data_IF_509681527022
#
_entry.id   IF_509681527022
#
_cell.length_a   1.000
_cell.length_b   1.000
_cell.length_c   1.000
_cell.angle_alpha   90.00
_cell.angle_beta   90.00
_cell.angle_gamma   90.00
#
_symmetry.space_group_name_H-M   'P 1'
#
loop_
_entity.id
_entity.type
_entity.pdbx_description
1 polymer ?
#
# COMPACT_ATOMS: atom_id res chain seq x y z
N UNK A 1 6.50 5.77 -38.05
CA UNK A 1 5.89 6.22 -36.51
C UNK A 1 5.99 5.16 -35.83
N UNK A 2 6.60 4.47 -34.83
CA UNK A 2 6.63 3.62 -33.83
C UNK A 2 5.49 3.66 -32.60
N UNK A 3 4.25 3.09 -32.60
CA UNK A 3 3.46 2.44 -31.62
C UNK A 3 4.01 2.10 -30.37
N UNK A 4 4.48 3.07 -29.72
CA UNK A 4 4.52 2.66 -28.26
C UNK A 4 3.39 1.93 -27.72
N UNK A 5 3.39 0.65 -27.84
CA UNK A 5 2.50 -0.11 -26.84
C UNK A 5 2.88 0.46 -25.48
N UNK A 6 1.78 1.14 -25.01
CA UNK A 6 1.77 1.42 -23.28
C UNK A 6 1.48 0.34 -22.86
N UNK A 7 2.19 -0.74 -22.24
CA UNK A 7 1.91 -1.35 -21.23
C UNK A 7 1.12 -0.95 -20.11
N UNK A 8 0.05 -0.76 -20.24
CA UNK A 8 -1.23 -0.12 -18.80
C UNK A 8 -0.75 -1.61 -18.25
N UNK A 9 -0.16 -1.81 -17.13
CA UNK A 9 -0.09 -2.65 -16.23
C UNK A 9 -1.21 -2.69 -15.10
N UNK A 10 -2.33 -2.63 -15.43
CA UNK A 10 -3.13 -2.84 -14.91
C UNK A 10 -3.30 -4.17 -14.29
N UNK A 11 -2.57 -4.25 -12.94
CA UNK A 11 -2.44 -5.51 -11.98
C UNK A 11 -4.25 -5.20 -11.32
N UNK A 12 -4.85 -6.37 -11.70
CA UNK A 12 -6.47 -6.67 -10.98
C UNK A 12 -5.67 -5.92 -9.21
N UNK A 13 -6.44 -4.93 -8.88
CA UNK A 13 -6.31 -4.13 -7.91
C UNK A 13 -6.45 -4.74 -6.40
N UNK A 14 -5.39 -5.63 -6.22
CA UNK A 14 -5.25 -5.99 -5.33
C UNK A 14 -5.19 -4.99 -4.02
N UNK A 15 -6.61 -5.25 -3.27
CA UNK A 15 -6.96 -3.76 -2.18
C UNK A 15 -5.67 -3.68 -1.26
N UNK A 16 -5.03 -5.03 -0.81
CA UNK A 16 -4.33 -5.61 -0.37
C UNK A 16 -2.71 -5.67 -0.66
N UNK A 17 -1.93 -4.53 -0.68
CA UNK A 17 -0.41 -4.37 -1.14
C UNK A 17 0.54 -5.27 -0.06
N UNK A 18 1.76 -5.95 -0.45
CA UNK A 18 3.02 -6.29 0.33
C UNK A 18 3.16 -4.84 0.90
N UNK A 19 4.39 -5.35 2.16
CA UNK A 19 5.08 -4.28 2.44
C UNK A 19 6.11 -3.63 1.31
N UNK A 20 6.48 -4.67 0.95
CA UNK A 20 8.18 -4.91 -0.34
C UNK A 20 7.20 -3.53 -1.05
N UNK A 21 5.99 -3.32 -1.84
CA UNK A 21 5.41 -2.61 -2.18
C UNK A 21 5.53 -0.83 -1.83
N UNK A 22 5.57 -1.20 -1.03
CA UNK A 22 5.03 -0.05 -0.36
C UNK A 22 6.31 1.34 -0.85
N UNK A 23 7.73 1.02 -0.93
CA UNK A 23 8.59 2.47 -0.96
C UNK A 23 8.49 2.33 -2.47
N UNK A 24 8.35 1.32 -3.14
CA UNK A 24 7.98 1.33 -4.91
C UNK A 24 6.79 2.45 -5.27
N UNK A 25 5.33 2.45 -4.27
CA UNK A 25 4.55 3.20 -4.77
C UNK A 25 4.23 4.32 -4.22
N UNK A 26 4.92 4.32 -2.63
CA UNK A 26 4.78 5.99 -2.05
C UNK A 26 5.79 6.50 -1.30
N UNK A 27 7.19 5.45 -1.85
CA UNK A 27 8.49 6.47 -1.23
C UNK A 27 8.33 5.67 0.31
N UNK A 28 7.45 5.20 1.03
CA UNK A 28 7.50 4.82 2.42
C UNK A 28 8.31 3.41 2.42
N UNK A 29 8.88 3.90 3.57
CA UNK A 29 10.16 2.09 3.72
C UNK A 29 8.93 1.47 4.81
N UNK A 30 9.57 -0.08 4.64
CA UNK A 30 8.65 -1.06 5.75
C UNK A 30 8.79 -0.52 7.24
N UNK A 31 9.71 0.05 7.20
CA UNK A 31 10.19 0.54 9.19
C UNK A 31 9.45 1.55 9.53
N UNK A 32 8.96 3.06 7.91
CA UNK A 32 8.17 3.79 8.66
C UNK A 32 6.55 3.13 8.67
N UNK A 33 6.55 2.28 7.47
CA UNK A 33 4.82 1.61 7.95
C UNK A 33 4.60 0.92 9.13
N UNK A 34 5.82 0.27 10.03
CA UNK A 34 5.55 -0.13 10.86
C UNK A 34 5.77 0.79 12.23
N UNK A 35 6.21 1.50 12.09
CA UNK A 35 6.20 3.14 12.99
C UNK A 35 4.59 3.45 12.95
N UNK A 36 3.75 3.75 11.70
CA UNK A 36 2.42 4.02 11.54
C UNK A 36 1.31 3.31 12.54
N UNK A 37 1.85 2.25 12.33
CA UNK A 37 1.54 0.88 12.86
C UNK A 37 1.16 1.02 14.56
N UNK A 38 2.69 1.31 14.81
CA UNK A 38 3.22 1.24 16.37
C UNK A 38 2.48 2.59 17.13
N UNK A 39 2.24 3.51 16.12
CA UNK A 39 1.73 5.10 16.76
C UNK A 39 -0.02 4.88 16.56
N UNK A 40 -0.84 3.87 15.88
CA UNK A 40 -1.67 3.91 15.75
C UNK A 40 -2.59 4.71 14.91
N UNK A 41 -1.38 5.16 13.98
CA UNK A 41 -2.06 6.03 13.00
C UNK A 41 -2.55 5.45 12.04
N UNK A 42 -1.96 4.12 11.69
CA UNK A 42 -2.55 3.25 10.62
C UNK A 42 -3.31 2.26 11.49
N UNK A 43 -4.50 1.93 11.30
CA UNK A 43 -5.69 1.48 12.16
C UNK A 43 -5.68 -0.15 11.47
N UNK A 44 -5.40 -1.19 12.31
CA UNK A 44 -5.69 -2.63 11.70
C UNK A 44 -7.31 -3.38 11.45
N UNK A 45 -7.11 -3.70 9.99
CA UNK A 45 -8.37 -4.15 9.22
C UNK A 45 -9.07 -2.95 8.26
N UNK A 46 -8.50 -1.41 8.54
CA UNK A 46 -8.39 -0.38 7.57
C UNK A 46 -7.18 0.06 6.41
N UNK A 47 -6.09 0.36 7.55
CA UNK A 47 -4.93 0.44 6.45
C UNK A 47 -3.95 -0.66 6.20
N UNK A 48 -4.30 -1.70 7.42
CA UNK A 48 -3.37 -2.44 7.37
C UNK A 48 -4.51 -4.16 8.54
N UNK A 49 -3.59 -5.19 7.34
CA UNK A 49 -4.19 -6.69 7.95
C UNK A 49 -3.08 -7.53 8.10
N UNK A 50 -3.61 -8.46 8.50
CA UNK A 50 -3.01 -10.30 8.59
C UNK A 50 -3.48 -10.66 7.69
N UNK A 51 -2.69 -11.50 6.28
CA UNK A 51 -3.05 -12.63 5.42
C UNK A 51 -3.58 -14.01 6.36
N UNK A 52 -3.84 -14.63 6.06
CA UNK A 52 -3.99 -15.96 6.59
C UNK A 52 -2.92 -16.82 6.66
N UNK A 53 -1.84 -16.35 5.94
CA UNK A 53 -0.40 -16.70 6.59
C UNK A 53 0.13 -16.01 6.64
N UNK A 54 -0.62 -15.10 8.28
CA UNK A 54 0.21 -14.50 8.72
C UNK A 54 1.36 -13.24 8.13
N UNK A 55 0.95 -13.09 7.18
CA UNK A 55 1.78 -11.81 6.46
C UNK A 55 1.12 -10.35 6.54
N UNK A 56 2.14 -9.58 6.92
CA UNK A 56 1.42 -8.04 7.49
C UNK A 56 1.31 -7.67 5.19
N UNK A 57 -0.29 -7.34 5.32
CA UNK A 57 -1.17 -6.95 3.87
C UNK A 57 -1.65 -5.54 4.12
N UNK A 58 -1.22 -4.36 3.54
CA UNK A 58 -1.51 -2.88 3.48
C UNK A 58 -2.32 -2.68 2.38
N UNK A 59 -3.75 -1.70 2.63
CA UNK A 59 -4.52 -1.23 1.93
C UNK A 59 -4.39 -0.18 1.30
N UNK A 60 -4.14 -0.64 0.30
CA UNK A 60 -3.53 0.89 -0.92
C UNK A 60 -4.81 1.91 -1.30
N UNK A 61 -5.67 1.63 -1.26
CA UNK A 61 -6.74 2.32 -1.58
C UNK A 61 -7.00 3.70 0.17
N UNK A 62 -6.91 3.02 0.86
CA UNK A 62 -7.26 3.71 2.24
C UNK A 62 -5.47 4.40 2.72
N UNK A 63 -4.25 4.22 2.29
CA UNK A 63 -3.19 4.15 2.07
C UNK A 63 -3.24 5.85 1.24
N UNK A 64 -3.77 5.56 0.38
CA UNK A 64 -4.10 6.78 -1.09
C UNK A 64 -4.90 7.92 -0.75
N UNK A 65 -6.31 7.46 0.28
CA UNK A 65 -6.71 8.21 0.60
C UNK A 65 -6.32 9.25 1.98
N UNK A 66 -5.32 8.37 2.85
CA UNK A 66 -4.38 8.97 3.81
C UNK A 66 -3.98 9.94 3.69
N UNK A 67 -2.88 9.58 2.46
CA UNK A 67 -2.28 11.04 1.78
C UNK A 67 -2.61 11.79 0.98
N UNK A 68 -4.22 11.56 0.45
CA UNK A 68 -4.93 13.36 0.27
C UNK A 68 -4.93 13.53 1.33
N UNK A 69 -5.46 13.06 2.40
CA UNK A 69 -6.03 13.76 3.46
C UNK A 69 -5.62 14.60 4.09
N UNK A 70 -4.31 13.94 4.82
CA UNK A 70 -2.82 14.54 4.99
C UNK A 70 -3.20 15.45 6.36
N UNK A 71 -4.74 14.54 7.27
CA UNK A 71 -4.25 14.89 8.72
C UNK A 71 -4.33 14.00 9.59
#
# INVERSE_FOLDING_TARGET
MSAALQITHAAPVGRWVRASLLPSTWGITTEAARKYRERGIWLEGKHWRKDPTGRVVYNSAEIDQWFETGL
#
